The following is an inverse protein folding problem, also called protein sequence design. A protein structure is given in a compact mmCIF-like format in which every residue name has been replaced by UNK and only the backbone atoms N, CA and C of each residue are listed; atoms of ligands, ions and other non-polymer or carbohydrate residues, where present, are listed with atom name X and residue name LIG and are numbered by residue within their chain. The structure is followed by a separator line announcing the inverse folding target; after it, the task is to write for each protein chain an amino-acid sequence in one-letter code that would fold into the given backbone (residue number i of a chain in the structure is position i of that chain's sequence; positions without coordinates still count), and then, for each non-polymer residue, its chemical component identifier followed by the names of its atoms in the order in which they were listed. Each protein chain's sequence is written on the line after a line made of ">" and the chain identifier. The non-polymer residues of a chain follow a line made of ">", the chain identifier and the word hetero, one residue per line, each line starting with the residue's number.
data_IF_865361213669
#
_entry.id   IF_865361213669
#
_cell.length_a   1.000
_cell.length_b   1.000
_cell.length_c   1.000
_cell.angle_alpha   90.00
_cell.angle_beta   90.00
_cell.angle_gamma   90.00
#
_symmetry.space_group_name_H-M   'P 1'
#
loop_
_entity.id
_entity.type
_entity.pdbx_description
1 polymer ?
#
# COMPACT_ATOMS: atom_id res chain seq x y z
N UNK A 1 9.92 -19.48 -17.79
CA UNK A 1 10.67 -18.63 -16.44
C UNK A 1 10.45 -19.13 -14.98
N UNK A 2 11.14 -19.16 -14.06
CA UNK A 2 11.21 -19.66 -12.96
C UNK A 2 11.05 -18.59 -11.58
N UNK A 3 9.96 -18.69 -11.50
CA UNK A 3 9.16 -17.56 -10.55
C UNK A 3 9.30 -17.68 -8.97
N UNK A 4 9.68 -19.00 -8.74
CA UNK A 4 10.42 -18.50 -7.27
C UNK A 4 11.61 -18.69 -7.45
N UNK A 5 12.36 -18.96 -8.36
CA UNK A 5 14.23 -18.97 -8.44
C UNK A 5 14.07 -16.90 -8.26
N UNK A 6 13.62 -16.33 -9.17
CA UNK A 6 13.20 -14.83 -9.34
C UNK A 6 12.89 -14.06 -8.24
N UNK A 7 11.72 -14.99 -7.52
CA UNK A 7 11.55 -14.55 -5.92
C UNK A 7 12.64 -14.04 -5.08
N UNK A 8 12.82 -15.50 -4.45
CA UNK A 8 14.30 -15.59 -3.85
C UNK A 8 15.64 -14.54 -4.02
N UNK A 9 15.84 -13.94 -5.81
CA UNK A 9 16.86 -13.36 -6.01
C UNK A 9 16.54 -11.74 -5.90
N UNK A 10 15.37 -11.55 -6.19
CA UNK A 10 14.65 -9.94 -5.20
C UNK A 10 14.87 -10.28 -3.52
N UNK A 11 14.32 -11.30 -3.36
CA UNK A 11 13.93 -11.19 -1.63
C UNK A 11 15.66 -10.91 -0.77
N UNK A 12 16.78 -11.64 -1.69
CA UNK A 12 18.30 -11.54 -0.75
C UNK A 12 18.48 -9.99 -1.81
N UNK A 13 17.80 -9.16 -1.85
CA UNK A 13 18.11 -7.61 -2.28
C UNK A 13 17.07 -6.94 -1.20
N UNK A 14 18.81 -6.43 -0.16
CA UNK A 14 17.88 -5.51 0.50
C UNK A 14 17.00 -4.40 -0.10
N UNK A 15 15.96 -3.36 0.38
CA UNK A 15 15.03 -2.58 -0.26
C UNK A 15 14.25 -1.69 0.47
N UNK A 16 14.31 -1.68 2.14
CA UNK A 16 13.76 -0.94 2.78
C UNK A 16 13.83 0.67 1.88
N UNK A 17 12.62 0.98 2.41
CA UNK A 17 11.90 2.05 1.81
C UNK A 17 12.83 3.00 2.16
N UNK A 18 13.75 3.93 0.75
CA UNK A 18 14.64 4.84 1.30
C UNK A 18 16.08 4.47 0.24
N UNK A 19 16.05 3.09 0.44
CA UNK A 19 17.56 1.71 -0.15
C UNK A 19 16.67 1.04 -1.50
N UNK A 20 15.80 1.74 -2.40
CA UNK A 20 15.40 0.62 -3.65
C UNK A 20 16.71 0.87 -4.58
N UNK A 21 17.58 1.66 -5.04
CA UNK A 21 18.28 1.49 -6.36
C UNK A 21 18.90 0.38 -6.54
N UNK A 22 19.27 -0.53 -6.03
CA UNK A 22 20.06 -2.08 -6.25
C UNK A 22 18.51 -2.93 -6.58
N UNK A 23 17.73 -2.92 -5.91
CA UNK A 23 16.78 -3.78 -6.42
C UNK A 23 16.07 -3.25 -7.64
N UNK A 24 16.09 -1.78 -7.81
CA UNK A 24 15.82 -1.74 -8.71
C UNK A 24 16.37 -1.44 -10.69
N UNK A 25 17.90 -1.55 -10.33
CA UNK A 25 18.97 -2.23 -10.89
C UNK A 25 18.73 -3.60 -11.27
N UNK A 26 18.44 -4.25 -10.77
CA UNK A 26 18.38 -5.54 -10.75
C UNK A 26 17.16 -6.59 -11.86
N UNK A 27 15.95 -5.28 -11.27
CA UNK A 27 14.94 -5.31 -12.30
C UNK A 27 15.24 -4.87 -13.50
N UNK A 28 15.55 -3.86 -13.38
CA UNK A 28 15.84 -3.33 -14.77
C UNK A 28 16.72 -4.02 -15.65
N UNK A 29 17.98 -4.70 -15.10
CA UNK A 29 18.56 -5.03 -15.97
C UNK A 29 18.06 -6.40 -16.39
N UNK A 30 17.51 -7.78 -15.41
CA UNK A 30 16.60 -8.57 -15.64
C UNK A 30 15.71 -8.34 -17.12
N UNK A 31 14.80 -7.34 -16.99
CA UNK A 31 14.29 -6.39 -17.76
C UNK A 31 14.51 -6.57 -19.29
N UNK A 32 15.82 -5.94 -19.58
CA UNK A 32 16.52 -5.66 -20.48
C UNK A 32 17.27 -7.16 -20.69
N UNK A 33 17.30 -8.08 -19.90
CA UNK A 33 18.12 -9.57 -20.37
C UNK A 33 16.92 -10.40 -21.16
N UNK A 34 15.49 -9.85 -20.30
CA UNK A 34 14.64 -10.33 -21.27
C UNK A 34 13.95 -9.76 -22.98
N UNK A 35 14.44 -8.88 -22.57
CA UNK A 35 14.23 -8.20 -24.28
C UNK A 35 13.30 -6.68 -24.18
N UNK A 36 12.82 -6.48 -22.90
CA UNK A 36 12.04 -5.42 -23.09
C UNK A 36 12.80 -4.33 -23.04
N UNK A 37 12.10 -3.16 -23.43
CA UNK A 37 12.47 -1.46 -23.78
C UNK A 37 12.15 -1.56 -22.22
N UNK A 38 13.74 -1.40 -21.64
CA UNK A 38 13.27 -0.78 -19.90
C UNK A 38 13.82 0.43 -19.52
N UNK A 39 13.61 1.24 -18.70
CA UNK A 39 13.65 2.31 -18.37
C UNK A 39 13.22 3.06 -17.16
N UNK A 40 14.46 3.32 -16.25
CA UNK A 40 14.32 3.74 -14.88
C UNK A 40 13.49 5.36 -14.91
N UNK A 41 12.79 5.67 -13.75
CA UNK A 41 12.30 6.60 -14.06
C UNK A 41 13.01 7.10 -12.76
N UNK A 42 13.54 8.44 -12.79
CA UNK A 42 14.11 9.00 -11.22
C UNK A 42 13.44 9.57 -9.98
N UNK A 43 13.05 8.94 -9.12
CA UNK A 43 12.34 9.83 -8.04
C UNK A 43 12.96 10.67 -7.17
N UNK A 44 13.92 9.94 -6.74
CA UNK A 44 14.40 10.69 -5.35
C UNK A 44 15.92 10.21 -5.52
N UNK A 45 17.24 10.96 -5.53
CA UNK A 45 18.39 9.99 -5.41
C UNK A 45 19.12 9.19 -6.17
N UNK A 46 19.04 8.62 -5.82
CA UNK A 46 19.28 7.32 -6.59
C UNK A 46 17.79 6.13 -6.90
N UNK A 47 17.26 6.79 -6.30
CA UNK A 47 15.98 5.45 -6.30
C UNK A 47 15.01 5.95 -7.99
N UNK A 48 14.89 4.84 -8.19
CA UNK A 48 14.35 4.78 -9.61
C UNK A 48 13.27 3.98 -9.98
N UNK A 49 11.92 4.50 -9.89
CA UNK A 49 10.70 2.94 -10.67
C UNK A 49 11.75 2.43 -12.05
N UNK A 50 10.79 1.76 -12.36
CA UNK A 50 11.17 0.64 -13.27
C UNK A 50 10.28 0.63 -14.56
N UNK A 51 10.00 1.19 -15.23
CA UNK A 51 8.94 1.21 -16.33
C UNK A 51 9.31 0.27 -17.89
N UNK A 52 8.65 -0.97 -18.05
CA UNK A 52 9.21 -1.67 -19.17
C UNK A 52 8.14 -2.43 -19.86
N UNK A 53 8.68 -2.35 -21.32
CA UNK A 53 7.20 -2.22 -22.46
C UNK A 53 7.76 -3.33 -23.63
N UNK A 54 6.95 -4.31 -24.14
CA UNK A 54 7.92 -4.94 -25.76
C UNK A 54 8.46 -4.03 -26.64
N UNK A 55 9.07 -4.23 -27.19
CA UNK A 55 9.62 -3.63 -28.17
C UNK A 55 8.82 -3.17 -29.57
N UNK A 56 8.81 -1.99 -30.00
CA UNK A 56 7.73 -1.17 -30.33
C UNK A 56 6.26 -0.91 -29.67
N UNK A 57 6.00 -1.14 -28.51
CA UNK A 57 4.94 -1.19 -27.72
C UNK A 57 5.10 -0.10 -26.97
N UNK A 58 5.28 1.12 -26.79
CA UNK A 58 5.78 2.02 -26.19
C UNK A 58 4.05 2.67 -25.25
N UNK A 59 3.24 2.24 -25.68
CA UNK A 59 1.83 2.49 -25.04
C UNK A 59 0.55 1.09 -24.78
N UNK A 60 0.78 0.47 -24.28
CA UNK A 60 0.74 -0.90 -23.62
C UNK A 60 -0.94 -0.36 -23.28
N UNK A 61 -1.87 -1.01 -23.77
CA UNK A 61 -3.51 -1.48 -22.66
C UNK A 61 -3.60 -1.49 -21.50
N UNK A 62 -2.62 -2.86 -21.09
CA UNK A 62 -2.82 -2.73 -19.72
C UNK A 62 -0.96 -3.01 -19.44
N UNK A 63 -1.17 -2.18 -18.26
CA UNK A 63 0.38 -2.27 -17.07
C UNK A 63 -0.24 -3.06 -15.51
N UNK A 64 0.66 -3.88 -15.38
CA UNK A 64 1.30 -4.53 -14.47
C UNK A 64 1.75 -3.72 -13.31
N UNK A 65 1.32 -3.57 -12.57
CA UNK A 65 2.41 -2.77 -11.24
C UNK A 65 2.43 -3.41 -9.59
N UNK A 66 3.59 -3.15 -9.35
CA UNK A 66 3.48 -3.43 -7.73
C UNK A 66 4.70 -2.34 -7.80
N UNK A 67 4.89 -2.47 -6.00
CA UNK A 67 6.00 -1.80 -5.45
C UNK A 67 7.63 -3.03 -4.86
N UNK A 68 8.59 -1.93 -5.28
CA UNK A 68 9.78 -2.66 -5.16
C UNK A 68 9.87 -2.87 -3.52
N UNK A 69 9.74 -1.60 -2.58
CA UNK A 69 10.66 -1.38 -1.70
C UNK A 69 9.91 -2.17 -0.42
N UNK A 70 10.39 -2.51 0.71
CA UNK A 70 10.18 -3.60 1.64
C UNK A 70 10.05 -2.61 3.01
N UNK A 71 9.45 -2.91 4.00
CA UNK A 71 9.48 -2.21 5.79
C UNK A 71 10.77 -3.08 6.11
N UNK A 72 11.22 -2.27 7.36
CA UNK A 72 12.33 -3.10 8.45
C UNK A 72 11.44 -4.00 9.21
N UNK A 73 12.72 -5.42 9.08
CA UNK A 73 14.26 -5.29 8.92
C UNK A 73 13.99 -6.21 7.97
N UNK A 74 15.38 -5.71 7.35
CA UNK A 74 15.77 -6.97 5.93
C UNK A 74 15.98 -8.19 6.50
N UNK A 75 15.01 -9.63 5.86
CA UNK A 75 15.38 -10.97 6.06
C UNK A 75 15.57 -11.56 4.63
N UNK A 76 16.74 -12.33 5.01
CA UNK A 76 17.31 -12.76 3.36
C UNK A 76 15.87 -14.02 3.12
N UNK A 77 15.87 -14.48 2.00
CA UNK A 77 15.11 -15.80 1.71
C UNK A 77 15.80 -16.85 1.92
N UNK A 78 14.78 -17.65 2.16
CA UNK A 78 14.84 -19.43 2.57
C UNK A 78 13.87 -20.21 2.11
N UNK A 79 13.59 -21.28 1.96
CA UNK A 79 12.34 -21.94 1.26
C UNK A 79 12.34 -23.04 1.48
N UNK A 80 11.33 -24.17 1.72
CA UNK A 80 10.59 -25.32 2.14
C UNK A 80 10.51 -25.76 0.57
N UNK A 81 9.55 -27.02 1.19
CA UNK A 81 8.91 -27.41 -0.17
C UNK A 81 7.97 -26.87 -0.48
N UNK A 82 7.09 -26.07 0.11
CA UNK A 82 5.69 -25.18 -0.10
C UNK A 82 5.86 -23.91 -0.21
N UNK A 83 6.77 -23.32 0.79
CA UNK A 83 6.96 -21.51 0.55
C UNK A 83 8.43 -21.08 0.77
N UNK A 84 8.10 -19.78 0.13
CA UNK A 84 9.41 -18.78 0.49
C UNK A 84 9.36 -17.69 1.34
N UNK A 85 10.18 -18.13 2.11
CA UNK A 85 10.43 -17.03 3.20
C UNK A 85 11.20 -15.58 2.85
N UNK A 86 10.91 -14.98 3.73
CA UNK A 86 12.14 -13.97 3.76
C UNK A 86 11.07 -12.06 3.49
N UNK A 87 11.90 -10.62 3.48
CA UNK A 87 10.96 -10.22 3.73
C UNK A 87 11.08 -9.22 2.38
N UNK A 88 9.60 -9.03 2.07
CA UNK A 88 9.60 -8.99 0.67
C UNK A 88 8.84 -10.23 -0.22
N UNK A 89 8.91 -11.38 -0.02
CA UNK A 89 8.33 -12.67 -0.10
C UNK A 89 7.02 -12.36 -0.81
N UNK A 90 5.91 -12.33 0.27
CA UNK A 90 4.85 -11.64 -0.22
C UNK A 90 4.51 -10.18 -0.67
N UNK A 91 5.16 -9.33 0.34
CA UNK A 91 5.01 -7.79 0.16
C UNK A 91 5.70 -7.19 -0.45
N UNK A 92 6.27 -6.85 -1.56
CA UNK A 92 5.89 -7.49 -2.88
C UNK A 92 6.47 -8.38 -4.08
N UNK A 93 7.98 -8.83 -3.67
CA UNK A 93 8.91 -9.14 -4.58
C UNK A 93 8.43 -10.37 -5.08
N UNK A 94 7.51 -10.75 -4.42
CA UNK A 94 7.32 -12.40 -5.41
C UNK A 94 5.82 -11.96 -6.28
N UNK A 95 5.54 -10.83 -5.92
CA UNK A 95 4.61 -10.48 -7.17
C UNK A 95 5.24 -9.75 -8.22
N UNK A 96 6.28 -9.08 -8.00
CA UNK A 96 7.08 -8.37 -9.43
C UNK A 96 7.45 -9.57 -9.95
N UNK A 97 7.95 -10.82 -9.69
CA UNK A 97 8.57 -12.27 -10.25
C UNK A 97 6.99 -13.14 -11.03
N UNK A 98 5.82 -12.93 -10.39
CA UNK A 98 4.93 -13.35 -10.64
C UNK A 98 4.47 -12.36 -12.17
N UNK A 99 4.22 -11.39 -12.07
CA UNK A 99 3.96 -10.46 -13.07
C UNK A 99 4.90 -10.05 -14.08
N UNK A 100 5.95 -10.60 -14.05
CA UNK A 100 7.38 -10.42 -15.13
C UNK A 100 6.76 -12.00 -15.79
N UNK A 101 6.68 -12.97 -15.08
CA UNK A 101 6.60 -14.60 -15.50
C UNK A 101 5.36 -14.30 -16.42
N UNK A 102 4.04 -13.23 -16.41
CA UNK A 102 3.05 -13.59 -16.98
C UNK A 102 2.95 -12.94 -18.21
N UNK A 103 4.40 -11.78 -17.96
CA UNK A 103 4.18 -10.69 -18.93
C UNK A 103 5.17 -11.65 -20.10
N UNK A 104 5.63 -12.63 -19.68
CA UNK A 104 6.75 -13.23 -20.77
C UNK A 104 5.91 -14.21 -21.14
N UNK A 105 5.17 -15.12 -20.95
CA UNK A 105 4.27 -15.15 -21.28
C UNK A 105 2.97 -15.46 -21.73
N UNK A 106 2.67 -13.90 -21.77
CA UNK A 106 1.43 -13.30 -22.58
C UNK A 106 2.53 -12.91 -24.01
N UNK A 107 3.57 -12.39 -23.89
CA UNK A 107 4.28 -12.17 -24.85
C UNK A 107 4.72 -13.49 -26.01
N UNK A 108 4.67 -14.43 -25.84
CA UNK A 108 4.95 -15.67 -26.36
C UNK A 108 3.70 -15.84 -27.63
N UNK A 109 2.25 -15.21 -26.71
CA UNK A 109 0.94 -15.24 -27.19
C UNK A 109 0.64 -14.22 -27.62
N UNK A 110 1.40 -13.25 -28.19
CA UNK A 110 1.20 -12.11 -28.78
C UNK A 110 0.59 -10.80 -27.78
N UNK A 111 0.38 -11.37 -26.83
CA UNK A 111 -0.53 -10.45 -26.26
C UNK A 111 0.34 -9.42 -25.18
N UNK A 112 1.06 -7.85 -25.49
CA UNK A 112 1.85 -7.24 -24.78
C UNK A 112 1.18 -6.16 -23.66
N UNK A 113 2.05 -6.47 -22.93
CA UNK A 113 1.47 -5.72 -21.30
C UNK A 113 2.86 -4.58 -20.81
N UNK A 114 2.44 -3.59 -20.36
CA UNK A 114 3.50 -2.84 -19.84
C UNK A 114 3.79 -3.09 -18.60
N UNK A 115 5.29 -3.54 -17.72
CA UNK A 115 5.55 -3.43 -16.50
C UNK A 115 5.50 -2.00 -15.63
N UNK A 116 5.40 -1.65 -14.71
CA UNK A 116 5.23 -0.50 -13.69
C UNK A 116 5.70 -1.32 -12.39
N UNK A 117 6.99 -0.72 -12.02
CA UNK A 117 7.64 -1.26 -10.08
C UNK A 117 8.23 -0.16 -9.72
N UNK A 118 7.28 -0.04 -8.25
CA UNK A 118 7.53 1.76 -8.05
C UNK A 118 8.43 1.46 -6.90
N UNK A 119 8.92 2.60 -6.57
CA UNK A 119 9.54 2.46 -4.89
C UNK A 119 8.68 3.38 -3.98
N UNK A 120 8.58 3.06 -2.92
CA UNK A 120 8.12 4.50 -1.90
C UNK A 120 6.62 4.07 -1.30
N UNK A 121 5.84 2.61 -1.78
CA UNK A 121 4.60 2.45 -1.55
C UNK A 121 4.40 2.28 0.43
N UNK A 122 5.14 1.96 0.69
CA UNK A 122 5.50 1.33 2.32
C UNK A 122 5.32 2.54 2.94
N UNK A 123 5.66 3.65 2.42
CA UNK A 123 5.19 5.13 3.37
C UNK A 123 4.83 6.19 2.78
N UNK A 124 4.76 6.58 1.30
CA UNK A 124 4.39 7.51 0.83
C UNK A 124 3.88 7.88 -0.51
N UNK A 125 4.19 6.31 -0.99
CA UNK A 125 3.99 6.53 -2.69
C UNK A 125 4.63 7.62 -3.59
N UNK A 126 5.88 8.11 -3.03
CA UNK A 126 6.37 9.04 -3.63
C UNK A 126 6.84 8.48 -5.48
N UNK A 127 6.77 7.24 -5.36
CA UNK A 127 7.06 6.51 -6.37
C UNK A 127 5.68 6.56 -7.77
N UNK A 128 4.92 6.06 -7.15
CA UNK A 128 3.52 6.36 -8.07
C UNK A 128 3.44 7.79 -8.00
N UNK A 129 3.59 9.19 -7.64
CA UNK A 129 3.32 10.01 -8.05
C UNK A 129 3.84 10.63 -8.98
N UNK A 130 5.78 10.05 -8.67
CA UNK A 130 6.32 10.59 -10.04
C UNK A 130 5.70 10.20 -11.43
N UNK A 131 5.31 8.73 -11.23
CA UNK A 131 5.11 7.28 -12.43
C UNK A 131 4.00 8.26 -13.01
N UNK A 132 2.55 8.98 -12.30
CA UNK A 132 1.63 9.32 -12.27
C UNK A 132 1.62 10.60 -13.58
N UNK A 133 2.98 11.38 -14.13
CA UNK A 133 3.19 12.53 -14.58
C UNK A 133 3.56 11.87 -15.53
N UNK A 134 4.26 10.86 -15.77
CA UNK A 134 4.78 10.34 -17.36
C UNK A 134 3.33 8.98 -17.89
N UNK A 135 2.49 8.85 -17.46
CA UNK A 135 1.53 7.88 -17.73
C UNK A 135 1.68 7.65 -19.31
N UNK A 136 2.16 6.42 -19.82
CA UNK A 136 1.73 6.05 -20.87
C UNK A 136 0.01 6.11 -21.83
N UNK A 137 -0.88 6.70 -21.24
CA UNK A 137 -2.49 6.18 -21.54
C UNK A 137 -2.49 4.76 -21.72
N UNK A 138 -2.51 4.20 -21.12
CA UNK A 138 -3.09 2.71 -20.58
C UNK A 138 -4.30 2.79 -20.37
N UNK A 139 -5.21 1.69 -20.78
CA UNK A 139 -6.55 1.86 -20.19
C UNK A 139 -6.83 0.86 -19.04
N UNK A 140 -6.04 -0.17 -18.53
CA UNK A 140 -6.42 -0.40 -17.45
C UNK A 140 -5.13 -0.68 -16.87
N UNK A 141 -4.52 -0.43 -15.48
CA UNK A 141 -3.47 -0.52 -14.26
C UNK A 141 -3.90 -2.43 -13.59
N UNK A 142 -3.68 -3.05 -13.56
CA UNK A 142 -3.24 -4.05 -12.50
C UNK A 142 -2.41 -4.59 -11.62
N UNK A 143 -2.65 -3.40 -10.14
CA UNK A 143 -1.47 -3.25 -9.36
C UNK A 143 -1.99 -4.76 -8.75
N UNK A 144 -0.43 -5.47 -8.23
CA UNK A 144 -0.08 -6.32 -7.12
C UNK A 144 -0.21 -5.91 -5.97
N UNK A 145 -0.95 -6.30 -5.22
CA UNK A 145 -1.06 -6.60 -3.68
C UNK A 145 -1.01 -8.01 -2.93
N UNK A 146 -0.98 -8.19 -1.65
CA UNK A 146 -1.08 -9.47 -1.28
C UNK A 146 -2.91 -9.69 -1.07
N UNK A 147 -3.44 -10.15 -1.72
CA UNK A 147 -4.83 -10.59 -1.88
C UNK A 147 -5.28 -11.86 -1.90
N UNK A 148 -4.64 -12.40 -1.67
CA UNK A 148 -4.39 -13.82 -1.70
C UNK A 148 -5.00 -14.76 -3.15
N UNK A 149 -4.49 -13.80 -4.35
CA UNK A 149 -5.76 -14.24 -5.77
C UNK A 149 -6.85 -13.67 -5.60
N UNK A 150 -7.07 -13.13 -5.19
CA UNK A 150 -8.43 -12.31 -4.80
C UNK A 150 -9.01 -11.79 -5.36
N UNK A 151 -10.03 -10.92 -5.99
CA UNK A 151 -9.89 -9.36 -7.05
C UNK A 151 -10.12 -8.58 -5.63
N UNK A 152 -9.55 -7.18 -5.13
CA UNK A 152 -10.35 -6.82 -4.80
C UNK A 152 -11.54 -5.85 -5.56
N UNK A 153 -12.56 -5.45 -4.49
CA UNK A 153 -13.64 -4.60 -4.67
C UNK A 153 -13.27 -3.02 -4.60
N UNK A 154 -12.05 -3.25 -3.89
CA UNK A 154 -12.29 -1.78 -3.21
C UNK A 154 -11.06 -1.86 -2.36
N UNK A 155 -10.36 -0.81 -2.03
CA UNK A 155 -9.15 -0.62 -1.28
C UNK A 155 -9.67 0.90 0.19
N UNK A 156 -9.68 0.46 1.06
CA UNK A 156 -9.61 1.36 2.02
C UNK A 156 -8.59 2.61 1.83
N UNK A 157 -8.85 3.76 2.49
CA UNK A 157 -7.84 4.52 2.22
C UNK A 157 -7.55 4.96 3.81
N UNK A 158 -6.55 5.57 4.58
CA UNK A 158 -6.36 6.34 5.62
C UNK A 158 -6.77 7.57 5.56
N UNK A 159 -7.28 8.00 7.02
CA UNK A 159 -6.90 9.20 7.24
C UNK A 159 -6.03 9.03 9.15
N UNK A 160 -4.76 9.90 8.79
CA UNK A 160 -3.45 9.68 9.82
C UNK A 160 -3.92 11.50 10.97
N UNK A 161 -4.17 11.45 12.13
CA UNK A 161 -4.76 12.72 12.86
C UNK A 161 -3.93 12.87 14.11
N UNK A 162 -3.55 13.73 14.39
CA UNK A 162 -3.18 14.26 15.60
C UNK A 162 -4.02 14.57 16.54
N UNK A 163 -3.82 14.24 17.34
CA UNK A 163 -4.94 14.96 18.63
C UNK A 163 -4.54 15.48 19.83
N UNK A 164 -4.27 16.47 20.12
CA UNK A 164 -3.54 17.61 21.05
C UNK A 164 -3.97 18.21 21.82
N UNK A 165 -3.72 17.74 23.11
CA UNK A 165 -4.38 18.39 24.00
C UNK A 165 -3.09 19.52 24.92
N UNK A 166 -3.21 20.62 25.18
CA UNK A 166 -2.47 21.71 25.94
C UNK A 166 -3.31 22.27 27.37
N UNK A 167 -2.58 22.02 28.23
CA UNK A 167 -2.86 22.63 30.25
C UNK A 167 -2.05 23.33 30.42
N UNK A 168 -2.43 23.42 31.80
CA UNK A 168 -1.44 24.26 32.80
C UNK A 168 -0.54 23.34 33.44
N UNK A 169 0.72 23.46 33.87
CA UNK A 169 1.34 22.83 34.84
C UNK A 169 0.89 23.45 36.19
N UNK A 170 1.10 22.73 37.49
CA UNK A 170 0.76 23.11 38.55
C UNK A 170 1.68 21.69 39.31
N UNK A 171 1.68 22.06 40.59
CA UNK A 171 1.64 21.04 41.59
C UNK A 171 1.20 19.66 41.94
N UNK A 172 0.94 19.01 42.34
CA UNK A 172 -0.14 17.74 41.42
C UNK A 172 -0.69 17.77 42.89
N UNK A 173 -0.19 18.30 44.28
CA UNK A 173 -0.66 18.47 45.56
C UNK A 173 -1.99 19.63 45.71
N UNK A 174 -1.83 20.74 44.26
CA UNK A 174 -2.62 21.66 44.26
C UNK A 174 -3.52 21.51 42.91
N UNK A 175 -4.11 20.26 42.62
CA UNK A 175 -4.53 20.60 40.92
C UNK A 175 -5.34 21.46 40.91
N UNK A 176 -5.96 22.49 41.77
CA UNK A 176 -6.88 23.57 40.82
C UNK A 176 -6.13 24.35 40.73
N UNK A 177 -4.85 24.38 40.82
CA UNK A 177 -3.96 25.56 39.89
C UNK A 177 -3.70 25.24 38.92
N UNK A 178 -3.71 24.20 38.15
CA UNK A 178 -3.59 23.49 36.96
C UNK A 178 -4.33 23.54 36.39
N UNK A 179 -4.11 23.04 34.90
CA UNK A 179 -4.98 22.30 34.25
C UNK A 179 -4.41 20.93 32.91
N UNK A 180 -5.39 19.51 33.24
CA UNK A 180 -4.71 18.24 32.99
C UNK A 180 -4.68 18.26 31.57
N UNK A 181 -4.04 18.53 30.67
CA UNK A 181 -3.46 18.06 29.18
C UNK A 181 -4.12 16.84 29.34
N UNK A 182 -3.70 15.51 30.12
CA UNK A 182 -3.72 13.97 29.72
C UNK A 182 -5.62 13.65 30.35
N UNK A 183 -5.89 14.38 31.14
CA UNK A 183 -7.56 14.57 31.62
C UNK A 183 -8.20 15.06 29.96
N UNK A 184 -7.52 16.28 29.29
CA UNK A 184 -8.65 16.61 28.33
C UNK A 184 -8.26 15.68 26.87
N UNK A 185 -7.30 15.10 26.94
CA UNK A 185 -6.60 14.00 26.19
C UNK A 185 -7.82 12.74 26.31
N UNK A 186 -7.94 12.41 27.41
CA UNK A 186 -8.47 10.87 27.40
C UNK A 186 -10.19 11.49 27.32
N UNK A 187 -10.84 12.29 28.27
CA UNK A 187 -11.98 12.99 27.60
C UNK A 187 -12.27 12.93 25.71
N UNK A 188 -10.84 13.66 24.98
CA UNK A 188 -11.42 13.49 23.82
C UNK A 188 -11.19 12.45 22.89
N UNK A 189 -10.05 11.30 23.34
CA UNK A 189 -10.13 10.04 22.83
C UNK A 189 -11.32 9.27 23.36
N UNK A 190 -12.14 9.38 24.79
CA UNK A 190 -13.17 8.98 24.48
C UNK A 190 -14.42 9.19 23.46
N UNK A 191 -14.68 10.85 23.69
CA UNK A 191 -15.68 11.33 22.43
C UNK A 191 -15.56 10.40 21.10
N UNK A 192 -14.34 10.42 20.69
CA UNK A 192 -13.78 9.61 18.81
C UNK A 192 -14.33 8.39 19.03
N UNK A 193 -13.76 7.87 20.35
CA UNK A 193 -14.35 6.48 20.47
C UNK A 193 -15.69 6.21 20.07
N UNK A 194 -16.70 7.13 20.43
CA UNK A 194 -17.90 6.99 21.09
C UNK A 194 -18.67 7.20 19.28
N UNK A 195 -18.06 8.19 18.87
CA UNK A 195 -18.37 8.58 17.08
C UNK A 195 -19.05 7.22 16.82
N UNK A 196 -19.90 7.26 15.58
CA UNK A 196 -20.50 6.62 14.72
C UNK A 196 -19.79 6.76 13.41
N UNK A 197 -19.10 5.85 13.49
CA UNK A 197 -18.07 6.03 12.33
C UNK A 197 -18.94 5.46 10.99
N UNK A 198 -18.79 5.88 9.71
CA UNK A 198 -19.10 5.54 8.71
C UNK A 198 -19.32 4.08 7.95
N UNK A 199 -20.15 3.39 7.34
CA UNK A 199 -20.38 2.06 7.10
C UNK A 199 -20.87 2.05 5.39
N UNK A 200 -19.77 1.24 4.58
CA UNK A 200 -20.48 1.50 3.45
C UNK A 200 -20.79 0.18 3.03
N UNK A 201 -22.16 0.09 2.09
CA UNK A 201 -22.39 -1.18 1.82
C UNK A 201 -21.43 -1.96 0.84
N UNK A 202 -21.22 -3.35 1.24
CA UNK A 202 -20.11 -4.30 0.47
C UNK A 202 -18.93 -4.00 0.88
N UNK A 203 -18.64 -3.21 1.69
CA UNK A 203 -17.16 -2.71 1.95
C UNK A 203 -17.07 -2.93 3.46
N UNK A 204 -18.04 -3.16 4.56
CA UNK A 204 -17.37 -2.58 5.78
C UNK A 204 -17.62 -1.24 6.56
N UNK A 205 -17.28 -1.47 7.87
CA UNK A 205 -17.02 0.08 8.45
C UNK A 205 -15.72 0.67 8.09
N UNK A 206 -15.81 2.07 8.12
CA UNK A 206 -14.74 2.55 8.96
C UNK A 206 -14.46 2.27 9.77
N UNK A 207 -12.75 2.30 10.31
CA UNK A 207 -11.94 1.91 11.46
C UNK A 207 -11.24 2.93 12.64
N UNK A 208 -11.50 2.98 13.59
CA UNK A 208 -10.36 4.21 14.42
C UNK A 208 -9.17 3.16 15.01
N UNK A 209 -8.37 3.34 14.81
CA UNK A 209 -6.70 2.95 15.68
C UNK A 209 -6.28 3.76 16.40
N UNK A 210 -6.32 4.04 17.87
CA UNK A 210 -4.98 5.11 18.63
C UNK A 210 -4.19 4.29 18.83
N UNK A 211 -2.93 4.54 17.79
CA UNK A 211 -1.66 3.88 17.83
C UNK A 211 -0.75 4.21 18.79
N UNK A 212 -0.52 5.23 19.26
CA UNK A 212 0.47 6.24 19.65
C UNK A 212 -0.25 6.89 20.74
N UNK A 213 0.01 7.42 21.83
CA UNK A 213 -0.54 8.12 23.23
C UNK A 213 0.60 9.03 23.76
N UNK A 214 1.33 9.67 24.13
CA UNK A 214 2.19 10.91 24.84
C UNK A 214 1.97 11.66 25.58
N UNK A 215 2.08 12.00 27.19
CA UNK A 215 1.85 12.85 27.67
C UNK A 215 2.32 13.17 28.90
N UNK A 216 2.94 14.18 29.57
CA UNK A 216 2.90 14.13 31.32
C UNK A 216 4.69 14.56 31.61
N UNK A 217 5.28 15.08 32.79
CA UNK A 217 6.42 14.72 32.75
C UNK A 217 7.18 14.05 34.04
N UNK A 218 5.97 14.24 35.32
CA UNK A 218 6.66 13.46 36.49
C UNK A 218 5.14 13.40 36.72
N UNK A 219 5.02 12.17 38.19
CA UNK A 219 3.83 12.29 38.53
C UNK A 219 3.61 13.12 39.62
N UNK A 220 4.15 14.27 40.07
CA UNK A 220 4.27 15.21 40.98
C UNK A 220 3.76 16.10 40.44
N UNK A 221 3.42 16.36 39.04
CA UNK A 221 3.52 17.93 38.27
C UNK A 221 2.41 17.40 37.53
N UNK A 222 0.93 18.31 37.44
CA UNK A 222 0.18 18.40 36.54
C UNK A 222 0.42 18.83 35.13
N UNK A 223 -0.21 17.64 34.43
CA UNK A 223 0.37 17.70 32.96
C UNK A 223 0.09 18.76 31.57
N UNK A 224 1.28 19.57 31.22
CA UNK A 224 0.31 20.72 30.21
C UNK A 224 1.01 20.44 29.04
N UNK A 225 1.12 19.04 28.24
CA UNK A 225 0.71 19.09 27.32
C UNK A 225 0.63 16.95 27.30
N UNK A 226 -0.18 16.39 25.98
CA UNK A 226 -0.10 15.13 25.81
C UNK A 226 -0.90 15.27 24.32
N UNK A 227 -0.28 14.37 23.53
CA UNK A 227 -0.97 13.97 22.50
C UNK A 227 -1.36 12.83 22.05
N UNK A 228 -2.07 12.42 21.44
CA UNK A 228 -2.34 10.57 20.58
C UNK A 228 -2.06 10.90 19.26
N UNK A 229 -1.92 9.95 18.08
CA UNK A 229 -1.73 9.67 16.79
C UNK A 229 -2.64 8.78 17.01
N UNK A 230 -3.74 8.82 15.73
CA UNK A 230 -5.12 8.04 15.41
C UNK A 230 -4.57 7.82 13.90
N UNK A 231 -4.95 6.78 13.57
CA UNK A 231 -5.93 6.28 12.39
C UNK A 231 -6.67 5.59 12.28
N UNK A 232 -7.69 5.94 10.67
CA UNK A 232 -8.98 5.89 10.61
C UNK A 232 -8.63 5.26 9.06
N UNK A 233 -9.22 4.01 9.25
CA UNK A 233 -9.49 3.48 8.05
C UNK A 233 -10.54 3.53 7.06
N UNK A 234 -10.75 4.73 6.21
CA UNK A 234 -11.56 5.30 5.22
C UNK A 234 -12.65 4.25 4.41
N UNK A 235 -13.67 4.39 4.30
CA UNK A 235 -14.94 3.69 3.58
C UNK A 235 -15.36 4.61 2.02
N UNK A 236 -15.23 5.92 2.07
CA UNK A 236 -15.94 6.64 1.74
C UNK A 236 -15.27 8.57 1.56
N UNK A 237 -15.70 9.33 1.16
CA UNK A 237 -14.97 10.44 1.60
C UNK A 237 -15.12 10.81 3.16
N UNK A 238 -14.01 12.03 2.88
CA UNK A 238 -13.84 12.34 4.53
C UNK A 238 -14.03 13.40 5.12
N UNK A 239 -14.96 14.34 4.62
CA UNK A 239 -15.31 15.96 4.74
C UNK A 239 -16.19 15.86 6.16
N UNK A 240 -17.00 14.48 5.55
CA UNK A 240 -18.00 15.26 7.51
C UNK A 240 -17.21 14.23 8.40
N UNK A 241 -16.78 13.75 7.95
CA UNK A 241 -15.52 12.66 9.17
C UNK A 241 -14.57 13.69 9.76
N UNK A 242 -13.73 14.20 8.69
CA UNK A 242 -13.22 15.25 9.78
C UNK A 242 -14.01 16.76 10.59
N UNK A 243 -15.45 16.92 10.01
CA UNK A 243 -16.27 17.60 10.81
C UNK A 243 -16.58 16.97 12.17
N UNK A 244 -17.08 16.12 12.03
CA UNK A 244 -17.15 15.58 12.90
C UNK A 244 -15.90 15.11 14.46
N UNK A 245 -14.94 14.85 13.74
CA UNK A 245 -13.56 14.55 14.83
C UNK A 245 -13.35 16.27 15.38
N UNK A 246 -13.21 17.22 14.42
CA UNK A 246 -13.18 18.28 15.35
C UNK A 246 -13.95 18.88 16.21
N UNK A 247 -15.36 18.67 16.21
CA UNK A 247 -16.32 18.43 16.80
C UNK A 247 -16.37 18.21 18.24
N UNK A 248 -15.32 16.63 17.52
CA UNK A 248 -16.27 15.49 18.88
C UNK A 248 -14.46 16.06 20.03
N UNK A 249 -13.72 16.52 19.28
CA UNK A 249 -12.75 17.60 20.56
C UNK A 249 -12.81 18.58 20.55
N UNK A 250 -13.80 19.66 20.48
CA UNK A 250 -14.02 20.86 20.83
C UNK A 250 -13.92 21.29 22.17
N UNK A 251 -13.23 22.48 22.50
CA UNK A 251 -12.76 22.69 23.82
C UNK A 251 -11.86 21.83 24.73
N UNK A 252 -11.21 20.77 24.23
CA UNK A 252 -10.72 19.69 24.36
C UNK A 252 -9.20 19.56 23.90
N UNK A 253 -9.05 19.62 22.93
CA UNK A 253 -8.06 19.41 22.11
C UNK A 253 -7.92 20.10 20.98
N UNK A 254 -6.51 20.13 20.25
CA UNK A 254 -6.74 20.56 18.89
C UNK A 254 -6.29 19.44 17.97
N UNK A 255 -7.01 19.53 16.67
CA UNK A 255 -7.01 17.86 15.73
C UNK A 255 -5.81 18.59 14.48
N UNK A 256 -4.71 17.83 14.06
CA UNK A 256 -3.95 18.02 12.73
C UNK A 256 -4.02 16.96 11.72
N UNK A 257 -4.66 16.95 10.58
CA UNK A 257 -4.65 15.98 9.94
C UNK A 257 -3.46 15.93 8.73
N UNK A 258 -2.60 14.80 9.33
CA UNK A 258 -1.58 14.39 9.03
C UNK A 258 -0.95 13.71 7.41
N UNK A 259 -1.76 12.92 7.29
CA UNK A 259 -2.21 12.05 5.79
C UNK A 259 -3.26 11.47 5.55
N UNK A 260 -3.81 12.00 4.15
CA UNK A 260 -5.16 11.49 3.75
C UNK A 260 -4.84 10.73 2.42
N UNK A 261 -4.80 9.39 2.39
CA UNK A 261 -4.48 8.68 1.07
C UNK A 261 -6.41 7.91 0.65
N UNK A 262 -6.92 8.72 -0.28
CA UNK A 262 -8.59 8.16 -0.35
C UNK A 262 -8.93 6.65 -0.60
N UNK A 263 -9.77 5.94 -0.31
CA UNK A 263 -10.76 5.11 -0.68
C UNK A 263 -11.05 5.35 -1.72
N UNK A 264 -10.65 3.66 -2.47
CA UNK A 264 -10.66 3.18 -3.78
C UNK A 264 -11.96 2.62 -4.01
N UNK A 265 -13.23 2.60 -4.99
CA UNK A 265 -13.22 1.52 -5.76
C UNK A 265 -12.69 1.15 -6.76
N UNK A 266 -13.01 -0.25 -7.33
CA UNK A 266 -12.30 -0.88 -7.98
C UNK A 266 -12.84 -1.92 -9.08
N UNK A 267 -12.01 -1.70 -10.40
CA UNK A 267 -12.61 -2.43 -11.80
C UNK A 267 -12.53 -4.42 -10.83
N UNK A 268 -13.47 -4.96 -11.30
CA UNK A 268 -13.42 -6.45 -11.25
C UNK A 268 -13.67 -6.86 -12.20
N UNK A 269 -13.58 -8.40 -12.39
CA UNK A 269 -13.98 -9.15 -13.47
C UNK A 269 -14.96 -10.06 -13.07
N UNK A 270 -16.09 -10.35 -13.48
CA UNK A 270 -16.71 -11.97 -13.33
C UNK A 270 -16.00 -13.03 -13.36
N UNK A 271 -16.47 -14.16 -12.87
CA UNK A 271 -16.03 -15.31 -12.26
C UNK A 271 -14.83 -15.57 -11.48
N UNK A 272 -13.99 -14.44 -10.70
CA UNK A 272 -13.09 -14.08 -9.90
C UNK A 272 -13.54 -14.03 -8.28
N UNK A 273 -12.93 -14.97 -7.31
CA UNK A 273 -13.09 -14.36 -6.33
C UNK A 273 -12.61 -13.28 -5.90
N UNK A 274 -13.86 -12.63 -4.79
CA UNK A 274 -13.95 -11.24 -4.13
C UNK A 274 -13.14 -11.29 -3.16
N UNK A 275 -12.74 -9.94 -2.76
CA UNK A 275 -12.53 -9.37 -1.61
C UNK A 275 -12.52 -7.84 -1.09
N UNK A 276 -12.19 -7.63 0.23
CA UNK A 276 -11.97 -5.92 -0.03
C UNK A 276 -10.49 -5.84 0.92
N UNK A 277 -9.92 -4.94 -0.23
CA UNK A 277 -8.71 -4.72 1.12
C UNK A 277 -8.72 -3.70 1.57
N UNK A 278 -8.16 -4.27 3.17
CA UNK A 278 -8.93 -3.23 4.31
C UNK A 278 -7.58 -2.09 4.47
N UNK A 279 -6.54 -2.11 3.68
CA UNK A 279 -5.00 -1.61 3.73
C UNK A 279 -5.34 -0.23 2.61
N UNK A 280 -3.92 0.22 2.48
CA UNK A 280 -3.99 1.63 1.23
C UNK A 280 -2.99 0.97 0.29
N UNK A 281 -2.86 0.94 -0.76
CA UNK A 281 -2.04 0.93 -1.80
C UNK A 281 -1.69 2.39 -3.19
N UNK A 282 -0.34 1.94 -3.99
CA UNK A 282 -0.09 2.90 -4.59
C UNK A 282 -1.27 3.30 -5.87
N UNK A 283 -2.39 2.80 -5.87
CA UNK A 283 -3.50 3.40 -6.92
C UNK A 283 -3.99 4.40 -6.97
N UNK A 284 -4.07 5.03 -5.43
CA UNK A 284 -4.81 6.99 -5.39
C UNK A 284 -3.89 7.52 -6.30
N UNK A 285 -2.59 7.33 -6.06
CA UNK A 285 -1.66 8.02 -6.41
C UNK A 285 -1.26 7.96 -8.12
N UNK A 286 -1.69 6.74 -8.70
CA UNK A 286 -1.68 6.28 -10.30
C UNK A 286 -2.95 6.99 -11.06
N UNK A 287 -3.34 7.85 -11.10
CA UNK A 287 -5.26 8.45 -11.44
C UNK A 287 -5.02 8.40 -13.16
N UNK A 288 -3.81 8.76 -13.89
CA UNK A 288 -3.31 9.03 -14.94
C UNK A 288 -3.39 7.34 -15.46
N UNK A 289 -3.22 6.14 -14.95
CA UNK A 289 -2.87 4.84 -15.59
C UNK A 289 -3.90 4.00 -15.33
N UNK A 290 -5.12 4.67 -16.32
CA UNK A 290 -6.34 4.19 -16.64
C UNK A 290 -6.78 3.55 -15.08
N UNK A 291 -8.01 2.15 -15.90
CA UNK A 291 -8.68 1.67 -14.38
C UNK A 291 -8.54 0.67 -13.69
N UNK A 292 -7.92 1.16 -12.44
CA UNK A 292 -7.39 -0.15 -11.32
C UNK A 292 -8.23 -1.15 -11.30
N UNK A 293 -7.33 -2.32 -11.19
CA UNK A 293 -7.52 -3.84 -10.74
C UNK A 293 -6.66 -4.02 -9.76
N UNK A 294 -7.04 -4.48 -8.39
CA UNK A 294 -5.89 -4.95 -7.82
C UNK A 294 -6.16 -6.65 -7.36
N UNK A 295 -5.11 -7.49 -7.35
CA UNK A 295 -5.12 -8.44 -7.42
C UNK A 295 -3.29 -9.17 -7.23
N UNK A 296 -3.30 -10.07 -6.46
CA UNK A 296 -2.14 -10.71 -6.30
C UNK A 296 -1.74 -12.31 -5.39
N UNK A 297 -0.81 -12.48 -5.65
CA UNK A 297 -0.89 -13.63 -4.34
C UNK A 297 -0.25 -13.19 -3.39
N UNK A 298 -0.17 -14.48 -1.88
CA UNK A 298 0.23 -14.34 -1.02
C UNK A 298 -0.92 -13.54 0.22
N UNK A 299 -0.84 -13.37 1.44
CA UNK A 299 -1.61 -12.82 2.44
C UNK A 299 -1.23 -11.85 3.05
N UNK A 300 -1.99 -10.19 3.23
CA UNK A 300 -1.67 -9.25 4.08
C UNK A 300 -1.32 -9.72 5.62
N UNK A 301 -1.93 -11.14 5.85
CA UNK A 301 -1.88 -11.30 6.78
C UNK A 301 -0.52 -11.63 8.08
N UNK A 302 0.40 -11.89 6.89
CA UNK A 302 2.07 -12.40 6.85
C UNK A 302 3.11 -11.38 6.76
N UNK A 303 2.34 -10.52 5.91
CA UNK A 303 3.27 -9.32 5.16
C UNK A 303 3.50 -8.58 6.48
N UNK A 304 5.09 -7.69 6.94
CA UNK A 304 5.48 -6.94 7.82
C UNK A 304 5.86 -7.92 9.18
N UNK A 305 5.53 -9.04 8.74
CA UNK A 305 5.94 -9.97 10.03
C UNK A 305 7.11 -10.59 9.63
N UNK A 306 7.81 -11.13 10.99
CA UNK A 306 9.48 -12.04 10.86
C UNK A 306 9.46 -13.24 10.07
N UNK A 307 7.96 -13.74 9.83
CA UNK A 307 7.96 -14.88 9.32
C UNK A 307 7.64 -14.70 7.95
N UNK A 308 7.22 -13.40 7.18
CA UNK A 308 6.70 -13.40 6.02
C UNK A 308 6.94 -14.82 5.17
N UNK A 309 6.47 -15.13 4.18
CA UNK A 309 6.28 -16.10 2.91
C UNK A 309 5.40 -16.15 2.31
N UNK A 310 5.53 -16.31 0.90
CA UNK A 310 4.26 -16.52 0.41
C UNK A 310 4.46 -17.99 -0.35
N UNK A 311 3.45 -18.94 -0.63
CA UNK A 311 3.30 -19.93 -0.84
C UNK A 311 3.53 -20.26 -2.33
N UNK A 312 4.38 -21.34 -2.22
CA UNK A 312 4.62 -21.80 -4.57
C UNK A 312 3.91 -21.92 -5.05
N UNK A 313 2.58 -22.00 -4.87
CA UNK A 313 1.63 -22.47 -5.51
C UNK A 313 0.92 -21.60 -5.80
N UNK A 314 0.69 -20.28 -5.03
CA UNK A 314 -0.22 -19.16 -4.89
C UNK A 314 0.82 -18.23 -5.97
N UNK A 315 1.92 -18.46 -5.78
CA UNK A 315 2.76 -17.60 -6.89
C UNK A 315 2.56 -18.05 -8.36
N UNK A 316 2.81 -19.37 -8.91
CA UNK A 316 2.35 -20.38 -10.20
C UNK A 316 1.11 -19.82 -10.24
N UNK A 317 -0.17 -20.18 -9.18
CA UNK A 317 -1.48 -19.82 -10.02
C UNK A 317 -1.55 -18.06 -10.37
N UNK A 318 -0.93 -17.07 -9.51
CA UNK A 318 -1.10 -15.86 -10.01
C UNK A 318 -0.60 -15.41 -11.57
N UNK A 319 0.78 -16.20 -12.07
CA UNK A 319 0.95 -16.11 -13.38
C UNK A 319 0.27 -16.52 -14.14
N UNK A 320 -0.79 -17.68 -13.87
CA UNK A 320 -2.35 -17.98 -15.10
C UNK A 320 -3.22 -16.82 -14.71
N UNK A 321 -3.15 -16.46 -13.64
CA UNK A 321 -4.16 -15.72 -13.17
C UNK A 321 -4.38 -14.02 -13.99
N UNK A 322 -2.77 -14.03 -13.75
CA UNK A 322 -2.80 -12.22 -14.26
C UNK A 322 -2.59 -13.00 -15.82
N UNK A 323 -2.20 -13.94 -16.42
CA UNK A 323 -2.49 -14.35 -18.04
C UNK A 323 -4.24 -13.81 -18.39
N UNK A 324 -4.78 -14.63 -17.69
CA UNK A 324 -6.02 -14.78 -17.88
C UNK A 324 -6.82 -12.93 -17.93
N UNK A 325 -6.56 -12.25 -16.45
CA UNK A 325 -6.98 -11.15 -16.32
C UNK A 325 -6.60 -10.27 -17.79
N UNK A 326 -5.34 -10.45 -18.16
CA UNK A 326 -4.88 -9.50 -19.20
C UNK A 326 -5.86 -10.38 -20.59
N UNK A 327 -5.84 -11.30 -21.18
CA UNK A 327 -6.78 -11.89 -22.09
C UNK A 327 -8.32 -11.46 -22.15
N UNK A 328 -8.52 -11.53 -21.02
CA UNK A 328 -10.22 -11.16 -20.26
C UNK A 328 -10.43 -9.83 -21.19
N UNK A 329 -9.22 -8.50 -20.43
CA UNK A 329 -9.09 -7.04 -21.15
C UNK A 329 -9.11 -6.67 -21.98
N UNK A 330 -8.42 -7.93 -23.56
CA UNK A 330 -8.23 -7.48 -23.89
C UNK A 330 -9.35 -8.15 -24.99
N UNK A 331 -9.83 -8.96 -24.67
CA UNK A 331 -11.65 -9.39 -25.65
C UNK A 331 -11.97 -8.30 -25.27
N UNK A 332 -12.81 -7.93 -24.22
CA UNK A 332 -13.15 -6.78 -23.72
C UNK A 332 -13.70 -5.73 -24.93
N UNK A 333 -12.12 -5.56 -25.13
CA UNK A 333 -12.08 -4.28 -26.38
C UNK A 333 -12.46 -4.24 -27.57
N UNK A 334 -12.11 -5.70 -27.60
CA UNK A 334 -12.55 -6.20 -29.53
C UNK A 334 -14.15 -6.17 -30.08
N UNK A 335 -15.05 -5.80 -28.22
CA UNK A 335 -16.51 -6.04 -28.77
C UNK A 335 -17.19 -4.82 -28.66
#
# INVERSE_FOLDING_TARGET
>A
MDVVALTRQLVDIESITGNEALVGDVVHSELGRLGYESNKLPVEGKRCNVYATSPNQSHPTIVFSTHMDTVPPFIPSSEDATRVYGRGSCDAKGIIAAQIAAAERLRGENIHVGLLFLVGEERNSLGAQVANRQSPGCKFLVNGEPTENRMATASKGTLRVNVIAEGRMAHSAYPELGESAIDKLLQALQRLRAMKLPVEGGIGPCTLNIGVIEGGRAPNVVPDKARAQLLYRLVGPTEELRREIEHAVAGLAKVEFILEIPFVRLCTLDGLPTMVAAFTTDIPALTNWGQPLLIGPGSIHVAHTEGEYIEKKQLSDAVDLYCSIAKNLTASMST
#
